data_IF_050431236644
#
_entry.id   IF_050431236644
#
_cell.length_a   1.000
_cell.length_b   1.000
_cell.length_c   1.000
_cell.angle_alpha   90.00
_cell.angle_beta   90.00
_cell.angle_gamma   90.00
#
_symmetry.space_group_name_H-M   'P 1'
#
loop_
_entity.id
_entity.type
_entity.pdbx_description
1 polymer ?
#
# COMPACT_ATOMS: atom_id res chain seq x y z
N UNK A 1 -26.06 -3.42 -33.50
CA UNK A 1 -25.31 -4.85 -33.89
C UNK A 1 -24.74 -5.05 -35.04
N UNK A 2 -23.81 -5.84 -34.59
CA UNK A 2 -22.40 -5.76 -35.50
C UNK A 2 -21.27 -5.77 -35.01
N UNK A 3 -19.98 -6.58 -35.29
CA UNK A 3 -19.00 -6.51 -34.36
C UNK A 3 -17.95 -5.88 -35.32
N UNK A 4 -16.90 -5.73 -34.29
CA UNK A 4 -15.16 -6.05 -34.86
C UNK A 4 -14.45 -6.26 -33.56
N UNK A 5 -13.90 -7.71 -33.24
CA UNK A 5 -12.92 -8.09 -32.65
C UNK A 5 -11.63 -7.70 -33.31
N UNK A 6 -10.75 -7.79 -32.08
CA UNK A 6 -9.33 -7.28 -32.29
C UNK A 6 -8.83 -8.04 -30.59
N UNK A 7 -8.10 -9.10 -31.45
CA UNK A 7 -7.49 -10.09 -30.61
C UNK A 7 -6.17 -9.65 -30.34
N UNK A 8 -5.60 -9.11 -28.68
CA UNK A 8 -4.35 -8.76 -28.09
C UNK A 8 -4.17 -10.37 -27.22
N UNK A 9 -3.30 -11.10 -28.10
CA UNK A 9 -2.44 -11.61 -26.92
C UNK A 9 -2.00 -11.64 -25.72
N UNK A 10 -2.50 -11.90 -24.80
CA UNK A 10 -1.84 -11.82 -23.26
C UNK A 10 -1.39 -13.45 -22.99
N UNK A 11 -0.05 -13.51 -23.18
CA UNK A 11 0.48 -14.20 -22.53
C UNK A 11 0.52 -14.08 -20.61
N UNK A 12 -0.54 -14.35 -19.69
CA UNK A 12 -0.03 -13.87 -18.48
C UNK A 12 -1.18 -14.53 -17.42
N UNK A 13 -0.63 -15.61 -17.43
CA UNK A 13 -1.87 -16.57 -16.09
C UNK A 13 -2.22 -15.49 -14.77
N UNK A 14 -3.18 -15.04 -15.38
CA UNK A 14 -3.75 -14.36 -13.75
C UNK A 14 -3.64 -15.69 -13.29
N UNK A 15 -3.21 -15.58 -11.93
CA UNK A 15 -3.19 -16.37 -10.87
C UNK A 15 -4.51 -15.59 -10.45
N UNK A 16 -5.59 -16.15 -10.24
CA UNK A 16 -7.28 -16.16 -10.01
C UNK A 16 -7.28 -16.79 -8.95
N UNK A 17 -7.37 -15.78 -7.79
CA UNK A 17 -6.90 -16.00 -6.19
C UNK A 17 -7.37 -17.99 -6.14
N UNK A 18 -6.26 -18.59 -5.78
CA UNK A 18 -6.40 -19.71 -4.63
C UNK A 18 -6.12 -19.21 -3.10
N UNK A 19 -7.03 -19.14 -2.20
CA UNK A 19 -6.94 -19.57 -1.24
C UNK A 19 -5.98 -20.58 -0.57
N UNK A 20 -4.47 -20.00 -1.05
CA UNK A 20 -3.69 -21.19 -0.64
C UNK A 20 -3.45 -21.35 1.10
N UNK A 21 -3.67 -23.30 1.65
CA UNK A 21 -3.27 -22.93 2.89
C UNK A 21 -1.86 -22.58 3.54
N UNK A 22 -0.84 -22.38 2.46
CA UNK A 22 0.18 -21.57 3.24
C UNK A 22 0.18 -20.08 2.95
N UNK A 23 -0.97 -19.73 2.76
CA UNK A 23 -1.49 -18.29 2.74
C UNK A 23 -1.97 -17.85 3.89
N UNK A 24 -2.53 -18.54 4.75
CA UNK A 24 -3.39 -19.19 5.91
C UNK A 24 -2.57 -18.75 7.00
N UNK A 25 -2.03 -19.76 6.86
CA UNK A 25 -0.40 -19.69 7.85
C UNK A 25 0.60 -18.58 8.28
N UNK A 26 0.76 -17.84 6.46
CA UNK A 26 1.63 -16.40 6.40
C UNK A 26 0.63 -16.35 7.49
N UNK A 27 -0.60 -15.71 7.21
CA UNK A 27 -1.33 -14.51 7.70
C UNK A 27 -1.34 -14.81 9.41
N UNK A 28 -1.62 -15.66 9.76
CA UNK A 28 -1.90 -16.19 11.03
C UNK A 28 -0.64 -16.14 11.86
N UNK A 29 0.48 -16.75 11.62
CA UNK A 29 2.19 -16.46 11.58
C UNK A 29 2.97 -14.81 11.93
N UNK A 30 1.84 -14.11 11.26
CA UNK A 30 2.06 -12.75 11.43
C UNK A 30 0.82 -11.38 12.09
N UNK A 31 -0.08 -12.22 12.68
CA UNK A 31 -0.91 -12.00 13.40
C UNK A 31 -0.59 -12.41 14.97
N UNK A 32 -1.13 -11.31 15.98
CA UNK A 32 -0.70 -11.42 17.19
C UNK A 32 -1.47 -12.79 17.87
N UNK A 33 -0.16 -13.48 18.46
CA UNK A 33 -0.46 -14.82 19.48
C UNK A 33 -1.68 -14.83 20.64
N UNK A 34 -2.16 -13.36 21.26
CA UNK A 34 -3.24 -12.60 21.76
C UNK A 34 -4.71 -13.37 20.91
N UNK A 35 -4.47 -13.06 19.80
CA UNK A 35 -5.46 -13.29 18.67
C UNK A 35 -5.92 -14.25 18.66
N UNK A 36 -5.03 -15.45 18.49
CA UNK A 36 -5.12 -17.16 18.15
C UNK A 36 -5.39 -17.43 19.46
N UNK A 37 -5.15 -16.92 20.71
CA UNK A 37 -5.95 -17.47 22.09
C UNK A 37 -7.49 -16.86 22.58
N UNK A 38 -7.73 -15.82 21.73
CA UNK A 38 -8.82 -15.54 21.44
C UNK A 38 -9.76 -16.45 20.65
N UNK A 39 -10.03 -17.11 20.50
CA UNK A 39 -10.50 -17.81 18.91
C UNK A 39 -10.71 -19.42 19.89
N UNK A 40 -9.77 -20.20 20.43
CA UNK A 40 -9.78 -21.38 20.90
C UNK A 40 -10.78 -21.49 22.43
N UNK A 41 -11.04 -20.19 23.04
CA UNK A 41 -11.58 -19.94 24.04
C UNK A 41 -13.66 -19.93 24.09
N UNK A 42 -13.41 -19.84 22.82
CA UNK A 42 -15.32 -20.00 22.50
C UNK A 42 -16.03 -21.72 22.94
N UNK A 43 -14.80 -22.75 22.90
CA UNK A 43 -15.37 -23.84 23.56
C UNK A 43 -14.33 -24.77 24.09
N UNK A 44 -14.67 -24.52 25.60
CA UNK A 44 -15.23 -25.66 26.59
C UNK A 44 -15.91 -24.88 28.11
N UNK A 45 -16.76 -25.08 28.40
CA UNK A 45 -17.32 -24.99 29.98
C UNK A 45 -17.24 -26.55 30.17
N UNK A 46 -16.46 -26.56 31.33
CA UNK A 46 -16.43 -27.26 32.53
C UNK A 46 -15.17 -28.09 32.80
N UNK A 47 -14.68 -27.97 34.20
CA UNK A 47 -13.73 -28.95 34.88
C UNK A 47 -12.85 -28.13 35.53
N UNK A 48 -13.17 -28.77 36.93
CA UNK A 48 -12.20 -28.29 38.39
C UNK A 48 -10.29 -28.45 38.11
N UNK A 49 -9.81 -27.32 39.16
CA UNK A 49 -8.45 -27.45 39.44
C UNK A 49 -7.31 -28.73 39.67
N UNK A 50 -6.08 -28.24 39.29
CA UNK A 50 -5.01 -28.34 39.38
C UNK A 50 -4.30 -29.18 38.50
N UNK A 51 -3.05 -28.17 37.82
CA UNK A 51 -1.81 -28.66 37.91
C UNK A 51 -1.17 -27.08 37.29
N UNK A 52 -0.21 -27.19 37.87
CA UNK A 52 0.96 -25.83 36.89
C UNK A 52 2.05 -25.89 36.15
N UNK A 53 1.94 -24.75 35.73
CA UNK A 53 2.67 -24.42 34.72
C UNK A 53 3.10 -25.17 33.30
N UNK A 54 2.17 -26.02 33.23
CA UNK A 54 2.28 -26.43 31.79
C UNK A 54 1.32 -25.94 30.63
N UNK A 55 0.20 -25.14 31.12
CA UNK A 55 -0.60 -24.83 29.86
C UNK A 55 0.13 -23.32 29.80
N UNK A 56 1.13 -22.84 29.99
CA UNK A 56 1.95 -21.63 29.28
C UNK A 56 3.08 -21.94 28.32
N UNK A 57 2.98 -23.23 27.88
CA UNK A 57 4.28 -23.32 26.76
C UNK A 57 2.88 -23.60 25.70
N UNK A 58 1.94 -24.02 25.17
CA UNK A 58 0.74 -23.99 24.34
C UNK A 58 0.77 -23.13 23.39
N UNK A 59 0.65 -21.62 23.75
CA UNK A 59 0.95 -20.46 22.62
C UNK A 59 2.18 -20.28 21.83
N UNK A 60 3.34 -20.65 22.74
CA UNK A 60 4.97 -20.50 21.61
C UNK A 60 5.17 -21.79 21.16
N UNK A 61 4.22 -22.57 21.67
CA UNK A 61 4.48 -24.07 20.82
C UNK A 61 4.09 -24.34 19.57
N UNK A 62 2.10 -23.49 19.72
CA UNK A 62 1.68 -23.39 18.41
C UNK A 62 2.26 -22.19 17.81
N UNK A 63 2.80 -21.24 18.39
CA UNK A 63 3.72 -20.66 17.29
C UNK A 63 4.59 -20.70 16.41
N UNK A 64 5.43 -21.64 17.15
CA UNK A 64 6.68 -22.35 16.99
C UNK A 64 6.36 -23.20 15.73
N UNK A 65 5.50 -24.23 16.20
CA UNK A 65 5.46 -25.22 15.10
C UNK A 65 4.54 -24.35 13.85
N UNK A 66 3.53 -23.28 13.62
CA UNK A 66 3.47 -22.75 12.44
C UNK A 66 4.18 -22.13 12.04
N UNK A 67 5.23 -21.22 12.57
CA UNK A 67 6.31 -20.95 11.28
C UNK A 67 7.28 -21.79 11.33
N UNK A 68 7.42 -22.67 11.52
CA UNK A 68 8.56 -24.28 11.27
C UNK A 68 7.56 -24.91 10.28
N UNK A 69 6.11 -24.36 9.48
CA UNK A 69 5.62 -25.01 8.21
C UNK A 69 6.07 -23.92 7.19
N UNK A 70 6.63 -22.71 7.48
CA UNK A 70 7.00 -21.90 6.54
C UNK A 70 8.63 -22.05 5.97
N UNK A 71 8.98 -22.31 4.74
CA UNK A 71 9.88 -22.20 4.58
C UNK A 71 11.43 -21.18 4.51
N UNK A 72 12.54 -21.16 4.77
CA UNK A 72 13.28 -20.36 4.63
C UNK A 72 13.55 -19.82 3.73
N UNK A 73 13.58 -18.16 2.73
CA UNK A 73 13.69 -17.55 2.32
C UNK A 73 15.60 -17.74 1.54
N UNK A 74 15.61 -18.15 0.59
CA UNK A 74 17.06 -18.11 0.50
C UNK A 74 17.42 -16.10 -0.44
N UNK A 75 18.86 -16.45 -0.59
CA UNK A 75 19.28 -14.17 -1.49
C UNK A 75 18.05 -14.34 -2.59
N UNK A 76 17.83 -15.23 -3.65
CA UNK A 76 17.25 -15.22 -4.51
C UNK A 76 15.69 -14.79 -4.72
N UNK A 77 15.01 -15.38 -3.71
CA UNK A 77 13.66 -15.49 -3.18
C UNK A 77 13.39 -14.03 -1.87
N UNK A 78 14.20 -13.72 -1.45
CA UNK A 78 14.31 -12.14 -0.74
C UNK A 78 14.41 -10.92 -1.58
N UNK A 79 15.26 -11.46 -2.76
CA UNK A 79 15.11 -10.59 -3.89
C UNK A 79 14.14 -10.40 -4.65
N UNK A 80 13.14 -11.73 -4.88
CA UNK A 80 11.84 -11.45 -5.83
C UNK A 80 10.87 -11.08 -4.90
N UNK A 81 10.74 -11.26 -3.50
CA UNK A 81 9.87 -10.93 -2.69
C UNK A 81 9.85 -9.11 -2.36
N UNK A 82 11.16 -8.71 -2.59
CA UNK A 82 11.83 -7.41 -2.24
C UNK A 82 10.86 -6.42 -4.06
N UNK A 83 10.87 -7.50 -5.02
CA UNK A 83 10.64 -7.05 -6.33
C UNK A 83 9.27 -7.08 -6.12
N UNK A 84 8.22 -8.18 -5.84
CA UNK A 84 7.11 -8.15 -5.68
C UNK A 84 6.24 -6.57 -4.38
N UNK A 85 7.41 -6.85 -3.62
CA UNK A 85 6.68 -5.20 -3.03
C UNK A 85 6.64 -4.48 -3.54
N UNK A 86 7.76 -3.67 -4.33
CA UNK A 86 8.17 -2.63 -5.48
C UNK A 86 7.33 -2.56 -6.20
N UNK A 87 7.17 -3.58 -7.00
CA UNK A 87 5.80 -3.85 -7.97
C UNK A 87 4.44 -3.45 -7.47
N UNK A 88 3.70 -4.14 -6.57
CA UNK A 88 2.91 -3.61 -6.00
C UNK A 88 2.59 -2.55 -5.49
N UNK A 89 3.52 -1.76 -4.71
CA UNK A 89 3.74 -0.71 -4.30
C UNK A 89 3.63 0.25 -5.28
N UNK A 90 3.98 0.31 -6.23
CA UNK A 90 3.92 1.05 -7.51
C UNK A 90 2.89 1.24 -8.39
N UNK A 91 2.30 0.35 -8.72
CA UNK A 91 0.80 -0.41 -9.04
C UNK A 91 -0.10 0.34 -8.17
N UNK A 92 -0.12 0.45 -7.34
CA UNK A 92 -0.92 0.71 -5.81
C UNK A 92 -0.98 2.55 -5.92
N UNK A 93 -0.13 3.05 -5.79
CA UNK A 93 0.43 4.48 -5.62
C UNK A 93 -0.12 5.20 -6.95
N UNK A 94 0.60 4.34 -8.32
CA UNK A 94 -0.31 5.12 -9.59
C UNK A 94 -1.77 4.84 -9.68
N UNK A 95 -2.32 4.05 -9.25
CA UNK A 95 -3.95 3.86 -9.02
C UNK A 95 -4.42 4.84 -7.86
N UNK A 96 -3.68 4.90 -7.17
CA UNK A 96 -4.59 6.36 -6.52
C UNK A 96 -4.13 7.75 -6.58
N UNK A 97 -3.08 7.74 -7.15
CA UNK A 97 -2.41 9.31 -7.95
C UNK A 97 -3.43 9.12 -9.12
N UNK A 98 -3.86 8.42 -9.44
CA UNK A 98 -4.89 8.59 -11.06
C UNK A 98 -5.94 9.26 -10.97
N UNK A 99 -6.38 9.61 -9.58
CA UNK A 99 -7.84 10.27 -9.32
C UNK A 99 -7.45 11.54 -9.18
N UNK A 100 -8.52 12.53 -9.67
CA UNK A 100 -7.96 14.06 -9.84
C UNK A 100 -8.13 14.73 -8.41
N UNK A 101 -8.95 14.51 -7.60
CA UNK A 101 -8.68 14.80 -5.69
C UNK A 101 -7.50 14.55 -5.34
N UNK A 102 -7.53 13.33 -5.40
CA UNK A 102 -6.47 13.10 -4.89
C UNK A 102 -4.81 13.69 -5.43
N UNK A 103 -4.96 13.98 -6.76
CA UNK A 103 -3.25 14.16 -7.66
C UNK A 103 -3.67 15.79 -7.04
N UNK A 104 -4.60 16.26 -7.08
CA UNK A 104 -4.60 17.65 -6.50
C UNK A 104 -4.09 17.69 -5.00
N UNK A 105 -4.57 17.18 -4.20
CA UNK A 105 -4.28 17.05 -2.47
C UNK A 105 -2.81 16.43 -2.32
N UNK A 106 -2.17 15.69 -3.41
CA UNK A 106 -0.66 15.54 -3.79
C UNK A 106 0.07 16.61 -3.79
N UNK A 107 -0.66 17.45 -5.04
CA UNK A 107 0.04 18.95 -5.44
C UNK A 107 0.00 19.62 -4.03
N UNK A 108 -0.73 19.99 -3.61
CA UNK A 108 -0.75 20.74 -2.26
C UNK A 108 -0.05 20.41 -1.23
N UNK A 109 0.07 19.43 -0.69
CA UNK A 109 1.13 18.46 -0.03
C UNK A 109 2.62 19.32 -0.33
N UNK A 110 2.82 18.78 -1.72
CA UNK A 110 4.01 19.61 -2.13
C UNK A 110 4.31 20.73 -2.23
N UNK A 111 3.78 21.75 -2.58
CA UNK A 111 3.13 22.53 -2.62
C UNK A 111 3.59 23.74 -0.97
N UNK A 112 3.01 22.88 0.38
CA UNK A 112 3.48 23.16 1.24
C UNK A 112 4.51 22.53 1.93
N UNK A 113 5.28 21.67 1.00
CA UNK A 113 6.98 21.47 1.52
C UNK A 113 7.69 22.22 1.09
N UNK A 114 6.95 22.78 -0.10
CA UNK A 114 8.33 23.86 -1.55
C UNK A 114 7.64 25.50 0.12
N UNK A 115 7.10 25.33 0.09
CA UNK A 115 6.63 27.10 0.97
C UNK A 115 7.15 26.69 2.46
N UNK A 116 8.03 25.37 3.14
CA UNK A 116 8.80 25.31 4.25
C UNK A 116 7.64 24.91 5.37
N UNK A 117 6.39 24.76 5.11
CA UNK A 117 5.13 24.30 6.07
C UNK A 117 5.32 23.43 6.71
N UNK A 118 5.66 22.61 5.77
CA UNK A 118 5.77 21.06 6.33
C UNK A 118 7.22 20.75 5.96
N UNK A 119 8.04 19.96 7.02
CA UNK A 119 9.28 19.04 6.76
C UNK A 119 8.90 18.11 5.96
N UNK A 120 10.84 18.00 4.78
CA UNK A 120 10.28 17.39 3.98
C UNK A 120 10.65 16.27 4.23
N UNK A 121 11.55 15.80 5.26
CA UNK A 121 11.80 14.13 5.10
C UNK A 121 10.57 13.71 6.00
N UNK A 122 9.52 14.23 6.86
CA UNK A 122 8.11 13.46 6.94
C UNK A 122 7.50 13.31 5.59
N UNK A 123 7.68 13.66 5.17
CA UNK A 123 6.45 13.40 3.77
C UNK A 123 7.67 13.08 2.33
N UNK A 124 8.30 13.45 2.33
CA UNK A 124 9.34 12.90 1.44
C UNK A 124 9.65 11.74 1.31
N UNK A 125 10.42 10.61 1.01
CA UNK A 125 11.50 9.40 0.71
C UNK A 125 12.75 9.80 0.65
N UNK A 126 13.27 10.72 1.70
CA UNK A 126 14.70 11.50 1.53
C UNK A 126 15.40 10.89 2.90
N UNK A 127 16.65 10.65 3.25
CA UNK A 127 17.45 10.61 4.19
C UNK A 127 17.77 11.83 4.67
N UNK A 128 17.94 11.79 6.30
CA UNK A 128 17.60 13.27 7.44
C UNK A 128 18.78 13.71 6.54
N UNK A 129 20.16 12.74 6.49
CA UNK A 129 21.45 12.92 7.27
C UNK A 129 21.89 13.59 5.46
N UNK A 130 21.42 13.40 4.20
CA UNK A 130 21.67 14.40 3.17
C UNK A 130 21.42 15.07 2.87
N UNK A 131 21.57 16.29 3.23
CA UNK A 131 21.80 17.52 2.51
C UNK A 131 21.55 18.29 1.06
N UNK A 132 22.46 17.36 0.54
CA UNK A 132 22.92 17.97 -0.40
C UNK A 132 21.59 17.02 -1.85
N UNK A 133 20.93 15.96 -1.28
CA UNK A 133 19.78 15.20 -2.04
C UNK A 133 18.48 15.95 -2.03
N UNK A 134 18.20 16.85 -0.76
CA UNK A 134 17.25 17.45 -0.01
C UNK A 134 17.38 18.99 -1.02
N UNK A 135 18.29 19.40 -1.48
CA UNK A 135 18.75 20.34 -2.07
C UNK A 135 18.53 20.47 -3.27
N UNK A 136 18.90 18.93 -4.21
CA UNK A 136 18.81 18.83 -5.62
C UNK A 136 17.04 18.76 -5.73
N UNK A 137 16.13 17.99 -4.75
CA UNK A 137 15.07 17.47 -4.64
C UNK A 137 14.33 19.14 -4.79
N UNK A 138 14.44 19.64 -3.81
CA UNK A 138 13.44 21.57 -3.64
C UNK A 138 13.94 21.83 -5.26
N UNK A 139 15.15 22.10 -5.56
CA UNK A 139 15.28 22.56 -6.92
C UNK A 139 14.17 21.89 -8.13
N UNK A 140 13.99 20.71 -8.06
CA UNK A 140 13.65 19.87 -9.33
C UNK A 140 12.09 19.95 -8.53
N UNK A 141 11.53 20.57 -7.62
CA UNK A 141 9.94 21.01 -7.05
C UNK A 141 9.63 21.78 -7.90
N UNK A 142 10.15 22.99 -7.85
CA UNK A 142 9.67 23.99 -8.30
C UNK A 142 9.04 24.32 -9.47
N UNK A 143 10.00 23.68 -10.33
CA UNK A 143 9.35 23.87 -11.86
C UNK A 143 8.35 22.72 -11.98
N UNK A 144 8.05 21.74 -11.40
CA UNK A 144 7.30 20.55 -12.12
C UNK A 144 6.34 21.00 -11.08
N UNK A 145 6.14 21.72 -9.98
CA UNK A 145 4.94 22.43 -9.11
C UNK A 145 4.40 22.97 -10.24
N UNK A 146 5.21 23.95 -10.62
CA UNK A 146 4.35 24.85 -11.57
C UNK A 146 3.65 23.97 -12.93
N UNK A 147 4.32 23.14 -13.37
CA UNK A 147 4.01 22.22 -14.29
C UNK A 147 2.83 21.73 -13.96
N UNK A 148 2.07 21.04 -13.15
CA UNK A 148 1.32 20.53 -12.08
C UNK A 148 0.00 21.18 -12.00
N UNK A 149 0.49 22.32 -11.43
CA UNK A 149 -0.43 23.35 -11.37
C UNK A 149 -1.50 23.48 -12.66
N UNK A 150 -0.57 24.05 -14.15
CA UNK A 150 -1.30 23.60 -14.78
C UNK A 150 -1.99 22.37 -15.58
N UNK A 151 -1.36 21.62 -15.27
CA UNK A 151 -2.19 19.94 -15.76
C UNK A 151 -3.80 19.93 -14.90
N UNK A 152 -3.33 20.23 -13.77
CA UNK A 152 -4.23 20.41 -12.80
C UNK A 152 -5.68 21.34 -13.16
N UNK A 153 -5.30 22.64 -13.91
CA UNK A 153 -6.26 23.82 -13.78
C UNK A 153 -6.65 23.21 -15.71
N UNK A 154 -6.07 22.36 -16.86
CA UNK A 154 -6.54 21.93 -17.81
C UNK A 154 -7.35 20.66 -17.66
N UNK A 155 -6.69 19.78 -16.69
CA UNK A 155 -7.51 18.59 -16.72
C UNK A 155 -9.00 18.58 -16.30
N UNK A 156 -9.48 20.12 -15.85
CA UNK A 156 -10.99 20.38 -15.21
C UNK A 156 -11.70 20.37 -16.10
N UNK A 157 -10.72 21.42 -16.97
CA UNK A 157 -11.43 21.68 -18.80
C UNK A 157 -11.78 20.55 -19.42
N UNK A 158 -10.89 19.44 -19.02
CA UNK A 158 -11.03 18.74 -20.59
C UNK A 158 -11.89 17.64 -20.08
N UNK A 159 -12.36 17.39 -18.17
CA UNK A 159 -13.12 16.69 -18.36
C UNK A 159 -14.71 16.85 -18.76
N UNK A 160 -14.67 18.09 -18.28
CA UNK A 160 -15.86 18.74 -18.59
C UNK A 160 -16.68 18.46 -20.00
N UNK A 161 -15.81 18.82 -20.83
CA UNK A 161 -15.44 18.89 -22.44
C UNK A 161 -16.13 17.62 -23.00
N UNK A 162 -15.24 16.70 -21.59
CA UNK A 162 -15.08 14.96 -22.32
C UNK A 162 -16.73 14.32 -21.82
N UNK A 163 -17.27 15.25 -21.19
CA UNK A 163 -18.57 14.70 -20.47
C UNK A 163 -19.62 15.12 -21.04
N UNK A 164 -19.44 16.59 -21.51
CA UNK A 164 -20.56 17.33 -22.42
C UNK A 164 -21.22 16.35 -23.13
N UNK A 165 -22.25 16.60 -23.49
CA UNK A 165 -23.22 16.67 -24.65
C UNK A 165 -23.41 17.38 -25.59
N UNK A 166 -23.05 18.64 -25.76
CA UNK A 166 -22.46 19.44 -26.66
C UNK A 166 -21.37 19.27 -27.93
N UNK A 167 -21.07 18.30 -27.72
CA UNK A 167 -19.47 18.33 -28.31
C UNK A 167 -19.90 17.03 -29.29
N UNK A 168 -19.22 16.59 -30.88
CA UNK A 168 -19.27 15.53 -30.83
C UNK A 168 -18.69 14.08 -30.95
N UNK A 169 -18.96 13.53 -30.70
CA UNK A 169 -17.97 11.75 -30.31
C UNK A 169 -16.52 11.81 -30.36
N UNK A 170 -16.43 12.04 -31.82
CA UNK A 170 -14.75 12.63 -32.19
C UNK A 170 -14.17 13.18 -31.26
N UNK A 171 -14.21 14.94 -31.31
CA UNK A 171 -13.87 15.52 -30.21
C UNK A 171 -13.94 15.30 -29.18
N UNK A 172 -14.89 14.45 -28.09
CA UNK A 172 -15.18 14.32 -26.56
C UNK A 172 -13.98 12.77 -26.42
N UNK A 173 -13.73 11.88 -27.58
CA UNK A 173 -12.46 11.00 -27.93
C UNK A 173 -11.46 11.37 -27.61
N UNK A 174 -11.14 12.56 -28.69
CA UNK A 174 -9.76 13.20 -28.41
C UNK A 174 -9.81 13.56 -27.22
N UNK A 175 -10.62 14.48 -26.56
CA UNK A 175 -10.53 15.55 -25.17
C UNK A 175 -10.19 14.13 -24.02
N UNK A 176 -10.88 13.45 -24.45
CA UNK A 176 -10.78 12.21 -22.91
C UNK A 176 -9.06 11.42 -22.96
N UNK A 177 -8.55 11.28 -24.49
CA UNK A 177 -7.52 10.79 -24.59
C UNK A 177 -6.52 12.05 -24.30
N UNK A 178 -6.58 13.05 -24.14
CA UNK A 178 -5.49 14.52 -23.69
C UNK A 178 -5.67 14.13 -22.09
N UNK A 179 -7.05 13.98 -22.11
CA UNK A 179 -7.00 14.17 -20.39
C UNK A 179 -5.99 12.86 -19.72
N UNK A 180 -6.57 11.48 -20.04
CA UNK A 180 -6.43 10.73 -19.49
C UNK A 180 -4.26 10.63 -19.65
N UNK A 181 -3.67 11.18 -21.25
CA UNK A 181 -2.66 11.26 -21.10
C UNK A 181 -1.67 12.68 -20.07
N UNK A 182 -2.17 13.44 -19.87
CA UNK A 182 -1.72 14.70 -19.30
C UNK A 182 -2.02 14.17 -17.13
N UNK A 183 -3.35 13.57 -17.35
CA UNK A 183 -3.09 12.66 -15.71
C UNK A 183 -1.79 11.36 -15.72
N UNK A 184 -1.90 10.66 -16.61
CA UNK A 184 -0.45 9.98 -16.77
C UNK A 184 0.24 10.66 -16.38
N UNK A 185 1.13 11.62 -16.74
CA UNK A 185 2.35 13.11 -17.01
C UNK A 185 2.14 13.51 -15.59
N UNK A 186 1.27 14.01 -14.95
CA UNK A 186 0.94 14.53 -13.26
C UNK A 186 1.26 13.47 -12.63
N UNK A 187 1.00 12.23 -12.73
CA UNK A 187 1.17 10.94 -11.90
C UNK A 187 2.97 10.89 -11.61
N UNK A 188 3.48 10.99 -13.06
CA UNK A 188 4.63 10.30 -12.94
C UNK A 188 5.84 11.82 -12.04
N UNK A 189 5.08 12.47 -12.68
CA UNK A 189 5.91 13.97 -12.42
C UNK A 189 5.89 13.92 -10.48
N UNK A 190 4.84 13.97 -10.14
CA UNK A 190 4.47 13.40 -8.47
C UNK A 190 5.30 12.21 -7.74
N UNK A 191 5.40 11.25 -8.70
CA UNK A 191 5.76 10.01 -8.50
C UNK A 191 7.39 10.13 -8.20
N UNK A 192 7.92 11.12 -8.97
CA UNK A 192 9.39 11.28 -9.32
C UNK A 192 9.84 12.13 -7.89
N UNK A 193 8.76 13.15 -7.43
CA UNK A 193 9.08 14.18 -6.03
C UNK A 193 9.01 12.84 -4.66
N UNK A 194 8.70 11.89 -4.84
CA UNK A 194 8.91 10.78 -4.05
C UNK A 194 8.12 10.93 -3.01
N UNK A 195 7.17 11.31 -2.99
CA UNK A 195 6.07 11.54 -1.75
C UNK A 195 5.67 10.15 -1.08
N UNK A 196 5.75 10.09 0.10
CA UNK A 196 5.50 8.83 0.98
C UNK A 196 3.54 8.93 0.87
N UNK A 197 3.45 7.27 0.74
CA UNK A 197 2.39 6.90 -0.43
C UNK A 197 1.30 7.19 1.27
N UNK A 198 1.97 6.66 2.72
CA UNK A 198 0.92 6.93 3.55
C UNK A 198 0.39 8.43 3.75
N UNK A 199 0.82 9.52 3.38
CA UNK A 199 0.31 10.78 3.37
C UNK A 199 -0.85 11.21 2.39
N UNK A 200 -1.23 9.98 1.45
CA UNK A 200 -2.37 9.79 0.88
C UNK A 200 -3.51 8.89 1.29
N UNK A 201 -3.19 8.76 2.30
CA UNK A 201 -3.85 7.30 3.01
C UNK A 201 -5.53 8.16 3.52
N UNK A 202 -5.69 9.46 4.10
CA UNK A 202 -7.02 9.94 4.61
C UNK A 202 -7.71 10.43 3.05
N UNK A 203 -6.94 10.91 1.99
CA UNK A 203 -7.31 10.91 0.44
C UNK A 203 -8.16 9.40 0.09
N UNK A 204 -7.27 8.34 0.25
CA UNK A 204 -8.09 7.55 -0.01
C UNK A 204 -9.69 6.74 0.88
N UNK A 205 -9.47 7.24 2.33
CA UNK A 205 -10.66 7.05 3.10
C UNK A 205 -11.57 7.93 2.62
N UNK A 206 -11.56 9.30 2.34
CA UNK A 206 -12.31 10.10 1.60
C UNK A 206 -12.96 9.56 0.53
N UNK A 207 -11.89 9.48 -0.48
CA UNK A 207 -12.80 8.65 -1.83
C UNK A 207 -13.89 7.50 -1.30
N UNK A 208 -13.74 7.00 -0.38
CA UNK A 208 -14.13 5.39 0.24
C UNK A 208 -15.38 5.91 0.59
N UNK A 209 -15.60 7.19 1.58
CA UNK A 209 -16.52 7.32 2.31
C UNK A 209 -17.67 8.51 1.33
N UNK A 210 -17.06 9.03 0.16
CA UNK A 210 -18.05 9.57 -0.75
C UNK A 210 -18.00 8.89 -1.97
N UNK A 211 -17.68 7.73 -2.21
CA UNK A 211 -18.12 6.64 -3.09
C UNK A 211 -19.04 5.86 -1.94
N UNK A 212 -19.28 5.65 -1.21
CA UNK A 212 -20.48 5.05 -0.29
C UNK A 212 -21.71 5.93 0.32
N UNK A 213 -21.63 7.26 0.26
CA UNK A 213 -22.61 7.99 0.63
C UNK A 213 -23.21 8.83 -0.98
N UNK A 214 -22.82 8.31 -2.53
CA UNK A 214 -23.07 9.04 -3.79
C UNK A 214 -24.43 7.90 -3.47
N UNK A 215 -24.64 7.27 -3.01
CA UNK A 215 -26.35 6.26 -2.91
C UNK A 215 -27.06 6.77 -2.46
N UNK A 216 -26.85 7.64 -1.79
CA UNK A 216 -28.41 8.67 -1.10
C UNK A 216 -28.10 9.83 -1.28
N UNK A 217 -27.36 10.57 -1.99
CA UNK A 217 -27.26 12.22 -2.56
C UNK A 217 -28.13 12.29 -3.16
N UNK A 218 -28.96 13.47 -3.14
CA UNK A 218 -29.72 14.12 -4.57
C UNK A 218 -29.02 14.23 -5.82
N UNK A 219 -29.58 13.87 -6.70
CA UNK A 219 -28.67 13.59 -8.06
C UNK A 219 -28.05 14.78 -8.38
N UNK A 220 -28.27 16.01 -8.15
CA UNK A 220 -27.98 16.72 -8.40
C UNK A 220 -26.36 17.57 -7.57
N UNK A 221 -26.40 16.69 -6.49
CA UNK A 221 -25.22 16.80 -5.73
C UNK A 221 -24.22 15.74 -6.16
N UNK A 222 -25.29 14.27 -6.23
CA UNK A 222 -23.84 13.35 -6.61
C UNK A 222 -23.44 14.31 -8.38
N UNK A 223 -24.13 14.73 -8.87
CA UNK A 223 -23.31 15.23 -10.24
C UNK A 223 -21.98 15.96 -9.85
N UNK A 224 -22.42 17.05 -8.71
CA UNK A 224 -21.34 18.22 -8.85
C UNK A 224 -20.25 16.87 -7.88
N UNK A 225 -20.26 16.39 -7.09
CA UNK A 225 -19.44 15.07 -6.66
C UNK A 225 -18.86 14.71 -7.80
N UNK A 226 -19.26 14.11 -8.44
CA UNK A 226 -18.30 13.13 -9.74
C UNK A 226 -17.66 14.51 -10.60
N UNK A 227 -17.97 15.10 -10.83
CA UNK A 227 -17.50 16.21 -11.57
C UNK A 227 -16.62 17.19 -10.74
N UNK A 228 -16.58 17.06 -9.27
CA UNK A 228 -15.19 17.40 -8.77
C UNK A 228 -13.88 16.11 -8.19
N UNK A 229 -14.81 14.92 -8.47
CA UNK A 229 -13.61 13.97 -8.74
C UNK A 229 -13.01 13.28 -9.82
N UNK A 230 -13.41 14.28 -10.74
CA UNK A 230 -13.03 13.99 -12.38
C UNK A 230 -13.06 12.90 -13.00
N UNK A 231 -14.24 12.16 -12.56
CA UNK A 231 -13.90 10.55 -13.02
C UNK A 231 -15.91 10.24 -12.70
N UNK A 232 -16.45 9.16 -13.64
CA UNK A 232 -17.74 8.70 -13.32
C UNK A 232 -17.79 7.80 -12.30
N UNK A 233 -19.25 7.79 -11.59
CA UNK A 233 -19.54 6.50 -10.32
C UNK A 233 -19.09 5.20 -11.04
N UNK A 234 -19.30 4.75 -12.30
CA UNK A 234 -18.65 3.15 -13.05
C UNK A 234 -17.09 3.42 -12.64
N UNK A 235 -16.30 4.35 -13.40
CA UNK A 235 -14.93 4.44 -12.78
C UNK A 235 -14.38 4.25 -11.50
N UNK A 236 -15.19 5.51 -10.95
CA UNK A 236 -15.04 5.37 -9.33
C UNK A 236 -14.83 3.62 -8.52
N UNK A 237 -15.78 2.97 -8.67
CA UNK A 237 -15.97 2.51 -8.50
C UNK A 237 -15.35 0.87 -8.62
N UNK A 238 -14.48 0.82 -10.04
CA UNK A 238 -13.46 0.33 -10.68
C UNK A 238 -12.05 0.73 -10.06
N UNK A 239 -11.95 1.72 -10.22
CA UNK A 239 -11.10 2.04 -9.09
C UNK A 239 -10.80 1.58 -7.89
N UNK A 240 -11.73 1.86 -6.98
CA UNK A 240 -11.89 1.81 -5.68
C UNK A 240 -11.31 -0.12 -5.30
N UNK A 241 -12.35 -0.89 -6.76
CA UNK A 241 -11.82 -2.64 -6.38
C UNK A 241 -10.41 -2.45 -6.66
N UNK A 242 -10.05 -2.02 -7.91
CA UNK A 242 -8.68 -2.10 -8.23
C UNK A 242 -7.60 -1.79 -7.18
N UNK A 243 -7.84 -0.61 -6.22
CA UNK A 243 -7.12 -0.22 -5.28
C UNK A 243 -7.11 -1.38 -3.63
N UNK A 244 -8.09 -1.95 -3.65
CA UNK A 244 -8.21 -2.83 -2.72
C UNK A 244 -7.82 -4.03 -3.13
N UNK A 245 -7.60 -4.48 -4.06
CA UNK A 245 -6.75 -6.10 -4.75
C UNK A 245 -5.63 -5.25 -4.81
N UNK A 246 -4.62 -4.34 -5.34
CA UNK A 246 -3.12 -3.51 -5.42
C UNK A 246 -2.63 -3.41 -3.82
N UNK A 247 -3.95 -2.95 -2.87
CA UNK A 247 -3.36 -3.22 -1.77
C UNK A 247 -3.48 -4.16 -0.98
N UNK A 248 -3.77 -5.06 -1.16
CA UNK A 248 -3.83 -6.87 -0.57
C UNK A 248 -2.91 -7.74 -1.06
N UNK A 249 -2.81 -7.26 -2.27
CA UNK A 249 -1.49 -7.64 -2.91
C UNK A 249 0.03 -7.22 -2.20
N UNK A 250 0.25 -6.35 -2.38
CA UNK A 250 1.19 -5.30 -1.22
C UNK A 250 1.49 -5.56 -0.24
N UNK A 251 0.31 -6.17 0.98
CA UNK A 251 0.66 -6.08 1.89
C UNK A 251 0.77 -7.56 1.70
N UNK A 252 -0.07 -9.01 1.04
CA UNK A 252 0.61 -10.24 0.72
C UNK A 252 2.54 -10.13 0.79
N UNK A 253 2.94 -9.96 -0.57
CA UNK A 253 4.03 -9.11 -0.30
C UNK A 253 4.64 -9.19 0.98
N UNK A 254 4.64 -8.14 1.24
CA UNK A 254 5.28 -7.87 2.46
C UNK A 254 5.13 -8.82 4.07
N UNK A 255 3.92 -9.42 4.07
CA UNK A 255 3.85 -10.45 4.77
C UNK A 255 4.92 -11.81 4.03
N UNK A 256 4.54 -11.96 2.61
CA UNK A 256 5.60 -12.90 2.38
C UNK A 256 7.23 -13.18 2.90
N UNK A 257 7.65 -11.76 3.00
CA UNK A 257 9.40 -10.95 3.16
C UNK A 257 9.54 -11.45 4.57
N UNK A 258 8.48 -11.16 5.30
CA UNK A 258 8.98 -11.00 6.95
C UNK A 258 8.60 -12.35 7.05
N UNK A 259 7.61 -13.41 6.86
CA UNK A 259 7.37 -14.40 7.12
C UNK A 259 8.81 -15.77 6.99
N UNK A 260 9.19 -15.72 5.96
CA UNK A 260 10.02 -15.82 5.81
C UNK A 260 11.62 -15.88 7.18
N UNK A 261 11.60 -14.64 7.50
CA UNK A 261 12.54 -14.22 8.51
C UNK A 261 12.32 -14.41 9.62
N UNK A 262 10.49 -14.77 10.41
CA UNK A 262 10.63 -14.97 11.23
C UNK A 262 11.73 -15.41 12.51
N UNK A 263 12.00 -16.32 11.81
CA UNK A 263 13.61 -17.27 12.87
C UNK A 263 14.28 -16.52 13.07
N UNK A 264 14.21 -15.02 12.59
CA UNK A 264 15.91 -14.10 13.13
C UNK A 264 15.08 -13.60 14.18
N UNK A 265 13.50 -13.29 14.21
CA UNK A 265 13.40 -12.35 15.26
C UNK A 265 13.33 -13.53 16.36
N UNK A 266 13.18 -14.63 16.73
CA UNK A 266 13.30 -15.16 17.85
C UNK A 266 14.78 -15.73 18.07
N UNK A 267 15.96 -15.53 17.20
CA UNK A 267 16.96 -15.51 17.71
C UNK A 267 17.13 -14.46 18.31
N UNK A 268 16.88 -13.28 18.26
CA UNK A 268 17.31 -12.36 18.24
C UNK A 268 16.43 -11.58 19.86
N UNK A 269 15.31 -12.40 19.86
CA UNK A 269 14.65 -11.95 21.31
C UNK A 269 14.73 -13.21 22.31
N UNK A 270 15.43 -14.10 22.13
CA UNK A 270 15.79 -15.04 23.42
C UNK A 270 16.90 -14.47 23.93
N UNK A 271 17.44 -13.25 23.03
CA UNK A 271 18.80 -12.59 24.40
C UNK A 271 18.14 -11.65 24.96
N UNK A 272 17.37 -11.51 24.84
CA UNK A 272 16.44 -10.33 26.11
C UNK A 272 15.32 -10.78 27.13
N UNK A 273 15.34 -12.45 27.32
CA UNK A 273 14.63 -13.06 28.16
C UNK A 273 15.45 -12.81 29.55
N UNK A 274 14.28 -13.05 30.29
CA UNK A 274 14.06 -12.54 31.73
C UNK A 274 14.34 -11.08 32.54
N UNK A 275 14.18 -9.99 30.75
CA UNK A 275 14.51 -8.76 31.07
C UNK A 275 13.35 -7.94 31.88
N UNK A 276 12.43 -8.58 32.66
CA UNK A 276 10.91 -7.85 32.80
C UNK A 276 9.67 -7.98 31.54
N UNK A 277 10.16 -8.79 30.56
CA UNK A 277 8.54 -8.76 29.38
C UNK A 277 8.57 -10.17 29.23
N UNK A 278 7.39 -10.93 29.10
CA UNK A 278 6.98 -11.83 28.12
C UNK A 278 7.79 -12.27 26.98
N UNK A 279 8.21 -13.60 27.05
CA UNK A 279 9.03 -14.26 25.57
C UNK A 279 8.02 -14.00 24.21
N UNK A 280 6.21 -13.95 24.85
CA UNK A 280 5.50 -13.48 23.62
C UNK A 280 5.55 -12.11 23.38
N UNK A 281 5.78 -11.36 24.22
CA UNK A 281 5.61 -9.40 23.84
C UNK A 281 7.14 -9.23 23.09
N UNK A 282 8.22 -9.45 23.70
CA UNK A 282 9.08 -9.59 23.20
C UNK A 282 9.62 -9.97 21.25
N UNK A 283 8.75 -11.16 21.42
CA UNK A 283 8.65 -12.08 19.51
C UNK A 283 7.48 -10.43 18.78
N UNK A 284 6.33 -10.08 19.65
CA UNK A 284 5.81 -9.74 18.92
C UNK A 284 6.39 -8.21 18.24
N UNK A 285 7.17 -7.31 19.74
CA UNK A 285 7.98 -6.10 19.59
C UNK A 285 8.61 -6.45 18.54
N UNK A 286 9.68 -7.33 18.37
CA UNK A 286 11.04 -7.50 17.01
C UNK A 286 9.77 -7.99 15.52
N UNK A 287 8.51 -8.76 15.54
CA UNK A 287 7.95 -8.71 14.28
C UNK A 287 7.21 -7.20 13.81
N UNK A 288 6.95 -6.76 14.77
CA UNK A 288 6.88 -4.87 14.69
C UNK A 288 8.22 -4.24 14.03
N UNK A 289 9.31 -4.64 14.54
CA UNK A 289 10.12 -3.88 13.73
C UNK A 289 10.92 -5.02 12.77
N UNK A 290 10.20 -6.21 12.62
CA UNK A 290 10.66 -6.85 11.07
C UNK A 290 9.67 -6.37 10.53
N UNK A 291 8.70 -5.81 10.40
CA UNK A 291 7.73 -5.30 9.29
C UNK A 291 7.86 -3.75 9.07
N UNK A 292 8.49 -3.37 9.81
CA UNK A 292 9.39 -1.69 9.83
C UNK A 292 10.24 -1.97 8.69
N UNK A 293 11.16 -2.78 8.91
CA UNK A 293 12.32 -3.68 8.07
C UNK A 293 11.79 -3.72 6.98
N UNK A 294 11.13 -4.57 7.02
CA UNK A 294 10.61 -4.62 5.22
C UNK A 294 9.91 -3.38 4.53
N UNK A 295 9.24 -2.61 5.35
CA UNK A 295 8.68 -1.52 4.52
C UNK A 295 10.12 -0.42 3.62
N UNK A 296 11.03 -0.72 4.63
CA UNK A 296 11.94 0.18 4.11
C UNK A 296 13.40 -0.20 3.62
N UNK A 297 13.28 -1.52 3.52
CA UNK A 297 14.18 -2.18 2.58
C UNK A 297 14.41 -1.93 1.34
N UNK A 298 15.85 -1.86 1.21
CA UNK A 298 16.37 -1.50 -0.23
C UNK A 298 17.54 -2.21 -1.09
N UNK A 299 16.66 -3.24 -1.86
CA UNK A 299 17.42 -4.42 -2.49
C UNK A 299 18.34 -4.27 -3.18
N UNK A 300 18.25 -3.57 -4.10
CA UNK A 300 19.32 -2.48 -4.44
C UNK A 300 20.51 -2.10 -4.53
N UNK A 301 20.56 -2.12 -3.02
CA UNK A 301 21.56 -1.76 -1.83
C UNK A 301 22.91 -3.30 -1.89
N UNK A 302 22.19 -4.14 -2.58
CA UNK A 302 23.25 -5.39 -2.52
C UNK A 302 23.12 -5.75 -1.07
N UNK A 303 22.63 -5.78 0.07
CA UNK A 303 22.86 -6.09 1.39
C UNK A 303 21.72 -7.34 1.76
N UNK A 304 21.88 -8.40 2.03
CA UNK A 304 20.76 -9.50 3.06
C UNK A 304 19.94 -9.03 3.62
N UNK A 305 18.77 -8.90 3.68
CA UNK A 305 17.39 -8.51 4.29
C UNK A 305 17.84 -8.96 5.96
N UNK A 306 18.42 -10.32 5.89
CA UNK A 306 18.97 -10.45 7.60
C UNK A 306 19.80 -9.59 8.37
N UNK A 307 20.67 -9.26 7.07
CA UNK A 307 21.39 -8.06 7.91
C UNK A 307 21.08 -6.53 8.44
N UNK A 308 20.31 -6.29 7.46
CA UNK A 308 19.43 -4.82 7.55
C UNK A 308 18.63 -4.95 8.33
N UNK A 309 17.66 -6.23 8.61
CA UNK A 309 16.45 -6.38 9.67
C UNK A 309 16.63 -6.53 11.01
N UNK A 310 18.31 -7.02 11.54
CA UNK A 310 18.40 -7.04 12.72
C UNK A 310 19.04 -5.77 13.67
N UNK A 311 19.02 -4.42 12.75
CA UNK A 311 18.70 -3.27 13.65
C UNK A 311 16.89 -2.39 13.88
N UNK A 312 16.48 -3.55 13.51
CA UNK A 312 14.86 -2.65 13.56
C UNK A 312 14.41 -3.60 14.85
#
# INVERSE_FOLDING_TARGET
>A
MQQVSGVVRRHGRLFVGCSDPHSQSMKRALMSPSTVISSSQRSTQSGTTRQSNQAIDDPIRLYLLQMGGIPLLDRDGEVESARQIELWRRRYRHELLGNDLVLRAAVKLLERVEAGTVRLDRTLEVSVTNTDEKRRLLKRLSPNLETLRRIISENQKLFRQATSTTHPLSVRRKVWRQLVRQRGKAVRLVEEMRLRIQRLDPMLKQLRDLASQAGEMRPQERRRLFVGLGESRRTLRRRLRRLKTYEEQYDAAKRQLAAGNLRLVISIAKRYRNRGLAFLDLIQEGNAGLMRAVDKFEHARGFKFSTYATWW
#
